data_IF_508581531785
#
_entry.id   IF_508581531785
#
_cell.length_a   1.000
_cell.length_b   1.000
_cell.length_c   1.000
_cell.angle_alpha   90.00
_cell.angle_beta   90.00
_cell.angle_gamma   90.00
#
_symmetry.space_group_name_H-M   'P 1'
#
loop_
_entity.id
_entity.type
_entity.pdbx_description
1 polymer ?
#
# COMPACT_ATOMS: atom_id res chain seq x y z
N UNK A 1 -7.32 -20.81 -1.77
CA UNK A 1 -7.82 -20.56 -0.20
C UNK A 1 -6.70 -19.44 -0.17
N UNK A 2 -7.13 -18.42 0.57
CA UNK A 2 -5.88 -17.07 1.46
C UNK A 2 -4.77 -17.92 2.57
N UNK A 3 -3.77 -17.67 2.06
CA UNK A 3 -2.95 -18.54 3.52
C UNK A 3 -2.24 -17.14 4.19
N UNK A 4 -1.87 -16.90 5.18
CA UNK A 4 -1.28 -15.94 6.09
C UNK A 4 -0.04 -16.05 6.56
N UNK A 5 0.49 -15.32 6.48
CA UNK A 5 1.98 -15.48 7.58
C UNK A 5 2.47 -13.86 7.95
N UNK A 6 1.92 -14.11 9.23
CA UNK A 6 2.51 -12.88 10.43
C UNK A 6 3.87 -12.53 10.07
N UNK A 7 4.13 -11.80 10.26
CA UNK A 7 5.43 -11.17 10.46
C UNK A 7 6.14 -10.99 12.17
N UNK A 8 7.50 -12.32 12.69
CA UNK A 8 7.86 -12.29 13.41
C UNK A 8 7.52 -10.93 14.68
N UNK A 9 7.54 -9.91 14.39
CA UNK A 9 7.40 -8.29 15.48
C UNK A 9 5.63 -8.34 15.54
N UNK A 10 4.31 -9.03 15.14
CA UNK A 10 3.27 -8.91 15.05
C UNK A 10 2.99 -7.05 14.29
N UNK A 11 3.53 -6.76 13.51
CA UNK A 11 3.21 -5.77 12.49
C UNK A 11 3.41 -6.62 11.22
N UNK A 12 2.57 -6.33 10.57
CA UNK A 12 2.26 -6.98 9.20
C UNK A 12 2.12 -8.25 8.98
N UNK A 13 1.49 -8.57 7.49
CA UNK A 13 1.61 -9.87 7.54
C UNK A 13 1.75 -10.08 5.98
N UNK A 14 2.18 -11.17 5.36
CA UNK A 14 2.19 -11.78 3.81
C UNK A 14 0.85 -12.55 3.59
N UNK A 15 0.06 -11.90 2.85
CA UNK A 15 -1.09 -12.94 2.13
C UNK A 15 -0.57 -13.66 1.08
N UNK A 16 -0.78 -14.33 1.39
CA UNK A 16 -0.63 -15.11 -0.20
C UNK A 16 -1.94 -15.40 -0.82
N UNK A 17 -2.31 -14.65 -2.08
CA UNK A 17 -3.40 -14.74 -2.53
C UNK A 17 -3.31 -14.08 -4.50
N UNK A 18 -3.90 -14.81 -5.36
CA UNK A 18 -3.67 -14.59 -6.24
C UNK A 18 -4.91 -12.61 -6.50
N UNK A 19 -4.57 -11.52 -6.62
CA UNK A 19 -5.29 -10.60 -6.40
C UNK A 19 -6.37 -10.47 -7.81
N UNK A 20 -5.97 -11.22 -8.38
CA UNK A 20 -7.15 -11.40 -9.52
C UNK A 20 -8.19 -12.20 -9.68
N UNK A 21 -8.26 -13.35 -8.93
CA UNK A 21 -9.12 -14.23 -8.83
C UNK A 21 -10.00 -13.93 -7.38
N UNK A 22 -9.65 -12.57 -6.57
CA UNK A 22 -10.11 -12.45 -5.42
C UNK A 22 -11.70 -12.65 -4.98
N UNK A 23 -12.46 -13.19 -4.25
CA UNK A 23 -13.39 -13.38 -3.71
C UNK A 23 -14.00 -12.16 -2.63
N UNK A 24 -15.52 -12.25 -2.29
CA UNK A 24 -15.86 -10.89 -1.40
C UNK A 24 -15.58 -11.85 -0.14
N UNK A 25 -15.75 -12.93 -0.16
CA UNK A 25 -15.15 -13.58 1.23
C UNK A 25 -13.99 -13.02 1.75
N UNK A 26 -12.83 -13.70 0.37
CA UNK A 26 -11.44 -13.07 0.92
C UNK A 26 -11.23 -11.37 0.92
N UNK A 27 -12.05 -10.67 0.67
CA UNK A 27 -12.23 -9.48 0.77
C UNK A 27 -12.17 -9.18 2.20
N UNK A 28 -13.53 -9.35 2.80
CA UNK A 28 -13.99 -9.67 4.35
C UNK A 28 -12.79 -10.10 4.99
N UNK A 29 -11.72 -11.04 4.97
CA UNK A 29 -10.66 -11.70 5.37
C UNK A 29 -9.78 -10.77 5.57
N UNK A 30 -9.41 -10.16 4.42
CA UNK A 30 -8.11 -9.15 4.49
C UNK A 30 -8.66 -8.06 5.00
N UNK A 31 -9.70 -7.26 5.21
CA UNK A 31 -10.12 -5.86 5.93
C UNK A 31 -9.69 -6.40 7.34
N UNK A 32 -10.38 -7.85 7.89
CA UNK A 32 -10.33 -8.54 9.38
C UNK A 32 -8.43 -8.28 9.71
N UNK A 33 -7.78 -8.87 8.66
CA UNK A 33 -6.37 -9.19 8.94
C UNK A 33 -6.00 -7.25 8.70
N UNK A 34 -6.42 -6.67 8.23
CA UNK A 34 -6.10 -5.67 7.84
C UNK A 34 -5.79 -4.29 9.02
N UNK A 35 -7.03 -4.91 9.87
CA UNK A 35 -7.17 -4.07 11.28
C UNK A 35 -6.12 -5.09 12.33
N UNK A 36 -6.33 -6.37 12.67
CA UNK A 36 -5.41 -6.94 13.09
C UNK A 36 -3.66 -7.01 12.94
N UNK A 37 -3.22 -6.43 12.13
CA UNK A 37 -1.46 -6.44 11.80
C UNK A 37 -1.02 -4.72 11.03
N UNK A 38 -1.96 -4.30 10.68
CA UNK A 38 -1.72 -2.66 10.19
C UNK A 38 -1.52 -2.58 9.27
N UNK A 39 -0.94 -3.91 8.64
CA UNK A 39 -0.06 -3.88 6.93
C UNK A 39 -0.19 -4.95 6.46
N UNK A 40 -0.47 -5.13 5.28
CA UNK A 40 -0.61 -6.50 4.42
C UNK A 40 0.28 -6.26 3.24
N UNK A 41 0.81 -7.30 2.85
CA UNK A 41 1.61 -7.26 1.63
C UNK A 41 1.27 -8.69 0.67
N UNK A 42 1.08 -7.90 -0.30
CA UNK A 42 1.20 -9.48 -1.58
C UNK A 42 1.85 -9.25 -2.60
N UNK A 43 2.71 -10.24 -2.56
CA UNK A 43 4.46 -10.93 -3.58
C UNK A 43 4.09 -11.46 -4.54
N UNK A 44 4.63 -11.10 -5.46
CA UNK A 44 4.62 -11.67 -6.78
C UNK A 44 2.66 -11.26 -7.50
N UNK A 45 2.53 -10.41 -7.65
CA UNK A 45 1.21 -9.92 -8.12
C UNK A 45 1.31 -9.07 -9.60
N UNK A 46 0.65 -9.48 -10.30
CA UNK A 46 0.97 -8.45 -11.76
C UNK A 46 -0.93 -8.12 -12.04
N UNK A 47 -0.45 -6.56 -11.36
CA UNK A 47 -1.82 -5.94 -11.38
C UNK A 47 -1.71 -4.98 -13.04
N UNK A 48 -3.21 -5.07 -13.56
CA UNK A 48 -3.37 -3.87 -14.29
C UNK A 48 -3.88 -2.49 -13.61
N UNK A 49 -3.52 -0.76 -14.33
CA UNK A 49 -4.18 -0.56 -13.78
C UNK A 49 -5.80 -0.20 -13.12
N UNK A 50 -6.76 -1.45 -13.87
CA UNK A 50 -7.84 -0.99 -13.90
C UNK A 50 -8.05 -2.30 -12.64
N UNK A 51 -7.36 -3.14 -12.33
CA UNK A 51 -7.56 -4.38 -11.45
C UNK A 51 -6.89 -3.53 -9.87
N UNK A 52 -5.98 -2.58 -10.31
CA UNK A 52 -5.23 -1.97 -8.75
C UNK A 52 -6.62 -1.47 -8.41
N UNK A 53 -7.32 -0.18 -9.07
CA UNK A 53 -8.14 0.17 -8.69
C UNK A 53 -9.64 -0.52 -8.55
N UNK A 54 -9.63 -1.51 -8.83
CA UNK A 54 -10.90 -2.26 -8.47
C UNK A 54 -10.70 -3.28 -7.14
N UNK A 55 -9.43 -4.16 -6.81
CA UNK A 55 -8.99 -3.69 -5.61
C UNK A 55 -8.97 -2.56 -4.58
N UNK A 56 -8.33 -1.46 -4.81
CA UNK A 56 -8.85 -0.46 -3.88
C UNK A 56 -10.20 -0.27 -3.26
N UNK A 57 -11.06 -0.03 -4.70
CA UNK A 57 -12.34 0.12 -4.12
C UNK A 57 -13.22 -0.68 -3.31
N UNK A 58 -12.80 -2.01 -3.16
CA UNK A 58 -13.17 -2.45 -1.69
C UNK A 58 -13.09 -2.36 -0.59
N UNK A 59 -12.01 -1.28 -0.21
CA UNK A 59 -11.87 -0.42 0.85
C UNK A 59 -11.96 0.81 1.13
N UNK A 60 -12.67 0.96 0.21
CA UNK A 60 -13.73 2.37 0.46
C UNK A 60 -13.77 3.23 -0.59
N UNK A 61 -14.23 4.79 -0.81
CA UNK A 61 -13.64 5.65 -1.95
C UNK A 61 -12.68 6.00 -2.27
N UNK A 62 -12.03 5.85 -3.11
CA UNK A 62 -10.75 6.61 -4.06
C UNK A 62 -11.08 8.15 -3.64
N UNK A 63 -9.23 8.31 -3.03
CA UNK A 63 -8.97 9.53 -3.60
C UNK A 63 -8.05 10.50 -4.16
N UNK A 64 -7.92 11.28 -4.70
CA UNK A 64 -6.57 11.90 -5.37
C UNK A 64 -5.73 11.89 -4.54
N UNK A 65 -4.83 12.05 -4.98
CA UNK A 65 -3.39 12.36 -3.79
C UNK A 65 -3.18 14.00 -4.41
N UNK A 66 -3.45 15.19 -3.30
CA UNK A 66 -3.41 16.38 -3.74
C UNK A 66 -2.11 16.81 -3.93
N UNK A 67 -1.13 16.78 -3.69
CA UNK A 67 0.49 16.98 -4.51
C UNK A 67 0.60 16.36 -5.58
N UNK A 68 0.73 15.69 -6.43
CA UNK A 68 0.93 15.04 -6.85
C UNK A 68 -0.37 14.54 -8.60
N UNK A 69 0.33 14.98 -9.60
CA UNK A 69 -0.47 14.22 -10.54
C UNK A 69 -0.96 12.81 -10.81
N UNK A 70 -2.11 12.89 -10.82
CA UNK A 70 -2.72 10.99 -11.40
C UNK A 70 -1.81 10.69 -12.57
N UNK A 71 -2.06 9.61 -12.63
CA UNK A 71 -1.18 8.54 -13.53
C UNK A 71 -1.50 9.19 -14.96
N UNK A 72 -3.01 9.03 -15.61
CA UNK A 72 -3.79 10.25 -16.44
C UNK A 72 -5.20 10.34 -16.06
N UNK A 73 -5.47 10.97 -17.15
CA UNK A 73 -7.14 11.26 -16.71
C UNK A 73 -8.40 10.17 -16.51
N UNK A 74 -7.55 8.73 -17.14
CA UNK A 74 -8.72 7.79 -16.76
C UNK A 74 -8.43 7.34 -15.16
N UNK A 75 -7.07 7.15 -14.63
CA UNK A 75 -6.76 6.86 -13.31
C UNK A 75 -6.08 8.10 -12.70
N UNK A 76 -7.02 9.04 -12.43
CA UNK A 76 -6.36 10.33 -11.69
C UNK A 76 -6.07 9.90 -10.22
N UNK A 77 -6.83 8.74 -9.90
CA UNK A 77 -6.22 8.49 -7.54
C UNK A 77 -4.93 7.47 -7.69
N UNK A 78 -4.19 6.96 -9.23
CA UNK A 78 -3.09 6.39 -9.72
C UNK A 78 -1.94 7.56 -9.41
N UNK A 79 -1.15 7.65 -8.43
CA UNK A 79 0.08 8.28 -8.56
C UNK A 79 1.22 7.69 -8.67
N UNK A 80 2.36 8.22 -9.24
CA UNK A 80 3.41 7.72 -9.62
C UNK A 80 4.51 8.07 -9.00
N UNK A 81 4.81 7.22 -7.83
CA UNK A 81 6.22 7.86 -7.26
C UNK A 81 7.33 7.19 -7.71
N UNK A 82 8.27 8.03 -8.11
CA UNK A 82 9.94 7.08 -9.08
C UNK A 82 11.09 8.07 -8.73
N UNK A 83 11.68 7.25 -8.51
CA UNK A 83 13.34 8.05 -7.88
C UNK A 83 14.64 7.01 -9.11
N UNK A 84 14.48 8.10 -10.09
CA UNK A 84 15.83 8.07 -11.37
C UNK A 84 17.29 7.70 -10.42
N UNK A 85 18.18 7.15 -10.93
CA UNK A 85 19.52 6.87 -10.56
C UNK A 85 20.44 8.75 -10.57
N UNK A 86 20.34 9.51 -11.58
CA UNK A 86 20.43 11.10 -11.83
C UNK A 86 20.07 11.71 -10.44
N UNK A 87 18.45 11.25 -9.90
CA UNK A 87 17.76 12.07 -9.06
C UNK A 87 18.81 12.77 -7.60
N UNK A 88 18.96 14.04 -7.37
CA UNK A 88 19.85 14.27 -6.35
C UNK A 88 19.01 14.68 -5.06
N UNK A 89 19.11 15.12 -3.66
CA UNK A 89 18.65 15.21 -2.73
C UNK A 89 17.58 13.80 -1.73
N UNK A 90 16.69 14.33 -0.98
CA UNK A 90 16.22 13.15 0.02
C UNK A 90 15.25 12.60 -1.27
N UNK A 91 14.73 11.05 -0.62
CA UNK A 91 13.53 10.42 -1.44
C UNK A 91 12.19 10.60 -0.80
N UNK A 92 11.24 10.66 -1.81
CA UNK A 92 10.29 11.16 -1.56
C UNK A 92 9.16 9.92 -0.41
N UNK A 93 8.67 10.28 0.98
CA UNK A 93 8.87 9.63 1.61
C UNK A 93 9.68 9.31 2.83
N UNK A 94 10.68 9.70 2.51
CA UNK A 94 12.19 9.25 3.27
C UNK A 94 11.68 9.26 4.56
N UNK A 95 11.18 9.96 5.27
CA UNK A 95 11.12 10.17 6.56
C UNK A 95 9.99 9.20 7.38
N UNK A 96 10.26 8.65 8.85
CA UNK A 96 8.52 8.30 9.25
C UNK A 96 7.74 9.14 8.96
N UNK A 97 6.21 9.02 8.84
CA UNK A 97 5.23 9.91 8.36
C UNK A 97 3.63 8.93 8.67
N UNK A 98 3.12 9.81 8.16
CA UNK A 98 1.68 9.25 8.65
C UNK A 98 1.05 9.65 6.94
N UNK A 99 0.66 9.50 6.11
CA UNK A 99 -0.20 9.57 4.60
C UNK A 99 -1.03 10.82 5.01
N UNK A 100 -1.26 11.40 4.55
CA UNK A 100 -1.61 13.07 3.96
C UNK A 100 -2.90 13.64 5.47
N UNK A 101 -2.13 13.24 6.58
CA UNK A 101 -2.78 13.98 7.87
C UNK A 101 -2.71 15.23 7.71
N UNK A 102 -2.50 16.24 6.97
CA UNK A 102 -2.86 17.36 6.81
C UNK A 102 -3.95 17.78 5.65
N UNK A 103 -4.77 16.44 5.30
CA UNK A 103 -5.94 16.86 4.66
C UNK A 103 -7.54 16.80 5.69
N UNK A 104 -8.34 17.58 5.56
CA UNK A 104 -9.29 17.73 6.65
C UNK A 104 -10.08 16.24 6.67
N UNK A 105 -10.24 14.96 5.51
CA UNK A 105 -10.51 13.83 5.57
C UNK A 105 -9.29 12.82 5.65
N UNK A 106 -8.36 12.58 6.07
CA UNK A 106 -7.31 11.61 5.59
C UNK A 106 -7.60 10.25 5.39
N UNK A 107 -7.26 9.49 4.22
CA UNK A 107 -7.44 8.40 3.81
C UNK A 107 -7.12 7.50 5.03
N UNK A 108 -8.38 6.48 5.12
CA UNK A 108 -8.03 5.50 5.74
C UNK A 108 -6.82 4.59 5.94
N UNK A 109 -6.44 4.34 4.33
CA UNK A 109 -5.52 3.19 4.14
C UNK A 109 -4.86 4.07 2.86
N UNK A 110 -3.42 3.38 2.81
CA UNK A 110 -2.92 3.96 1.51
C UNK A 110 -2.34 2.31 0.68
N UNK A 111 -2.27 2.34 0.01
CA UNK A 111 -1.92 1.28 -1.03
C UNK A 111 -0.92 1.60 -2.26
N UNK A 112 0.14 0.61 -2.01
CA UNK A 112 1.26 1.01 -2.69
C UNK A 112 1.31 -0.14 -3.62
N UNK A 113 1.77 -0.15 -5.16
CA UNK A 113 2.11 -1.36 -5.70
C UNK A 113 3.42 -0.81 -6.66
N UNK A 114 4.66 -1.92 -6.19
CA UNK A 114 5.55 -1.75 -6.88
C UNK A 114 6.23 -1.86 -8.06
N UNK A 115 6.33 -1.04 -8.90
CA UNK A 115 6.35 -1.55 -10.51
C UNK A 115 8.12 -2.05 -10.66
N UNK A 116 9.13 -1.16 -10.09
CA UNK A 116 10.27 -1.85 -10.23
C UNK A 116 10.89 -1.68 -9.04
N UNK A 117 11.79 -2.16 -8.59
CA UNK A 117 12.03 -1.88 -7.15
C UNK A 117 13.76 -2.24 -7.33
N UNK A 118 14.73 -1.96 -6.22
CA UNK A 118 16.30 -1.88 -6.25
C UNK A 118 16.52 -3.42 -5.93
N UNK A 119 17.69 -3.85 -6.19
CA UNK A 119 18.19 -5.10 -5.46
C UNK A 119 17.94 -5.08 -4.06
N UNK A 120 17.64 -6.36 -3.64
CA UNK A 120 17.63 -6.72 -2.04
C UNK A 120 18.24 -6.26 -1.55
N UNK A 121 17.88 -5.59 -0.15
CA UNK A 121 18.06 -5.01 0.67
C UNK A 121 18.52 -3.57 0.82
N UNK A 122 17.93 -3.30 -0.24
CA UNK A 122 17.94 -1.75 -0.76
C UNK A 122 16.56 -0.90 -0.95
N UNK A 123 16.70 0.21 -0.54
CA UNK A 123 14.69 1.07 -0.66
C UNK A 123 13.83 0.18 0.11
N UNK A 124 14.34 -0.28 1.43
CA UNK A 124 13.26 -1.50 2.03
C UNK A 124 12.18 0.07 2.84
N UNK A 125 10.89 -0.10 2.89
CA UNK A 125 9.70 0.42 3.30
C UNK A 125 9.65 -0.01 4.92
N UNK A 126 9.77 0.94 5.75
CA UNK A 126 9.94 0.16 7.20
C UNK A 126 8.91 0.88 7.72
N UNK A 127 8.21 0.21 8.47
CA UNK A 127 6.76 0.78 9.24
C UNK A 127 6.91 0.56 10.60
N UNK A 128 6.01 1.84 11.64
CA UNK A 128 6.13 1.43 12.94
C UNK A 128 4.69 1.29 13.49
N UNK A 129 4.21 0.80 14.86
CA UNK A 129 3.04 1.02 15.07
C UNK A 129 2.69 1.71 16.02
N UNK A 130 1.86 3.12 15.92
CA UNK A 130 1.71 4.06 16.95
C UNK A 130 1.18 3.38 18.23
N UNK A 131 0.55 2.27 17.83
CA UNK A 131 -0.17 1.23 18.81
C UNK A 131 0.71 0.64 20.16
N UNK A 132 2.07 0.38 19.28
CA UNK A 132 2.76 -0.20 20.75
C UNK A 132 3.85 0.83 20.71
N UNK A 133 3.94 2.05 20.23
CA UNK A 133 4.75 3.56 20.57
C UNK A 133 3.35 3.61 21.48
N UNK A 134 2.80 3.70 21.56
CA UNK A 134 1.77 4.53 22.82
C UNK A 134 1.38 3.58 24.10
N UNK A 135 2.07 2.06 24.34
CA UNK A 135 1.91 1.58 25.46
C UNK A 135 3.13 1.69 26.09
#
# INVERSE_FOLDING_TARGET
MLKIIPNKKNIGAEIIVNLKDITNKDILKIKKLLNKYGILYFKKQKLTSKLYIKFAKYFGNLANYPRLKGLNKKFPQITVVQRKSTDKGPSFGEQFHTDSIYTKKPPRFTMLFSKLVPKKGKANTEFCSQYLAYK
#
